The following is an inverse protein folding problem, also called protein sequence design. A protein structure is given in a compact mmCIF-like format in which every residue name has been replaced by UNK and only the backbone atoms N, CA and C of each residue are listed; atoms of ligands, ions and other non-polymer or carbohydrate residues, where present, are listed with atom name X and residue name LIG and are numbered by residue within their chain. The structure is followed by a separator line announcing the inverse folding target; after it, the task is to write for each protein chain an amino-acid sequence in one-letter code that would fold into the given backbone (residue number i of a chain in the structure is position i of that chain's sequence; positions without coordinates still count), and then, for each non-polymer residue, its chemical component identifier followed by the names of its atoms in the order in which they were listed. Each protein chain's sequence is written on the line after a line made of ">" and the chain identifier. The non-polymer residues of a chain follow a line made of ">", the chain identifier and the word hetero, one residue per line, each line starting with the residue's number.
data_IF_119745150725
#
_entry.id   IF_119745150725
#
_cell.length_a   1.000
_cell.length_b   1.000
_cell.length_c   1.000
_cell.angle_alpha   90.00
_cell.angle_beta   90.00
_cell.angle_gamma   90.00
#
_symmetry.space_group_name_H-M   'P 1'
#
loop_
_entity.id
_entity.type
_entity.pdbx_description
1 polymer ?
#
# COMPACT_ATOMS: atom_id res chain seq x y z
N UNK A 1 -16.78 43.89 -12.86
CA UNK A 1 -15.72 43.76 -11.66
C UNK A 1 -15.85 41.92 -11.54
N UNK A 2 -14.51 41.30 -11.70
CA UNK A 2 -14.60 39.52 -11.70
C UNK A 2 -14.30 39.01 -10.22
N UNK A 3 -15.73 38.11 -9.60
CA UNK A 3 -15.68 37.63 -9.07
C UNK A 3 -14.57 35.78 -9.45
N UNK A 4 -13.51 35.84 -8.87
CA UNK A 4 -12.79 35.11 -9.16
C UNK A 4 -12.96 33.76 -8.29
N UNK A 5 -13.95 33.15 -8.32
CA UNK A 5 -14.39 31.81 -7.70
C UNK A 5 -13.46 30.70 -7.20
N UNK A 6 -12.72 30.44 -8.02
CA UNK A 6 -11.87 29.20 -7.84
C UNK A 6 -10.91 29.27 -6.75
N UNK A 7 -10.18 30.70 -6.44
CA UNK A 7 -9.18 30.79 -6.05
C UNK A 7 -9.55 31.27 -4.12
N UNK A 8 -10.65 30.97 -4.22
CA UNK A 8 -11.36 31.52 -2.86
C UNK A 8 -11.92 29.64 -2.07
N UNK A 9 -11.80 28.59 -3.29
CA UNK A 9 -12.33 27.60 -3.05
C UNK A 9 -11.22 26.65 -1.95
N UNK A 10 -10.02 26.80 -2.90
CA UNK A 10 -9.19 26.18 -2.27
C UNK A 10 -8.44 26.25 -0.93
N UNK A 11 -8.59 27.59 -0.20
CA UNK A 11 -9.01 28.14 0.75
C UNK A 11 -9.47 27.57 2.00
N UNK A 12 -10.61 26.86 1.70
CA UNK A 12 -11.48 26.04 2.17
C UNK A 12 -11.82 24.88 2.36
N UNK A 13 -10.67 24.15 1.67
CA UNK A 13 -10.75 22.44 1.25
C UNK A 13 -9.71 22.42 2.44
N UNK A 14 -10.20 20.95 3.54
CA UNK A 14 -9.34 20.32 4.37
C UNK A 14 -8.15 19.42 3.50
N UNK A 15 -6.98 19.82 4.02
CA UNK A 15 -6.29 18.86 3.62
C UNK A 15 -5.98 17.39 3.52
N UNK A 16 -7.13 16.84 4.64
CA UNK A 16 -6.88 15.62 4.61
C UNK A 16 -8.00 14.69 3.27
N UNK A 17 -9.40 15.24 3.89
CA UNK A 17 -10.29 14.93 2.80
C UNK A 17 -10.30 15.08 1.30
N UNK A 18 -9.78 16.38 1.40
CA UNK A 18 -9.91 17.22 -0.10
C UNK A 18 -11.25 17.67 -0.38
N UNK A 19 -12.03 17.88 0.50
CA UNK A 19 -13.65 18.58 0.18
C UNK A 19 -13.39 19.70 1.04
N UNK A 20 -14.86 20.26 1.34
CA UNK A 20 -14.70 21.33 2.05
C UNK A 20 -14.70 21.45 3.45
N UNK A 21 -14.68 22.03 4.49
CA UNK A 21 -14.08 22.03 5.61
C UNK A 21 -15.91 21.38 6.18
N UNK A 22 -16.08 20.26 7.28
CA UNK A 22 -17.31 19.89 7.81
C UNK A 22 -16.52 20.28 9.79
N UNK A 23 -17.32 20.77 10.04
CA UNK A 23 -16.93 21.00 11.74
C UNK A 23 -15.12 20.68 11.51
N UNK A 24 -15.30 22.09 11.55
CA UNK A 24 -13.43 22.26 11.11
C UNK A 24 -12.86 22.35 13.02
N UNK A 25 -11.60 22.29 12.89
CA UNK A 25 -10.95 22.06 14.12
C UNK A 25 -9.66 22.85 13.41
N UNK A 26 -8.74 23.71 14.23
CA UNK A 26 -8.08 24.16 14.40
C UNK A 26 -6.58 23.81 15.41
N UNK A 27 -5.48 23.35 14.90
CA UNK A 27 -4.61 23.17 15.79
C UNK A 27 -3.52 24.13 16.23
N UNK A 28 -2.87 23.80 17.32
CA UNK A 28 -1.84 24.27 18.01
C UNK A 28 -0.73 25.52 16.65
N UNK A 29 -0.72 24.89 15.55
CA UNK A 29 0.23 25.35 14.32
C UNK A 29 -0.69 26.11 13.62
N UNK A 30 -2.15 26.21 13.75
CA UNK A 30 -2.76 27.50 13.42
C UNK A 30 -3.57 26.55 12.22
N UNK A 31 -3.06 25.32 11.25
CA UNK A 31 -3.78 24.79 10.40
C UNK A 31 -5.29 23.97 10.90
N UNK A 32 -5.83 24.39 9.84
CA UNK A 32 -7.48 23.52 10.01
C UNK A 32 -7.52 22.17 9.10
N UNK A 33 -8.62 21.47 10.00
CA UNK A 33 -9.21 19.84 9.48
C UNK A 33 -10.48 19.96 9.79
N UNK A 34 -11.00 18.93 9.25
CA UNK A 34 -12.51 18.22 9.48
C UNK A 34 -12.01 17.88 11.08
N UNK A 35 -12.77 17.57 11.65
CA UNK A 35 -12.53 17.00 13.26
C UNK A 35 -12.73 15.67 13.08
N UNK A 36 -13.22 15.00 12.02
CA UNK A 36 -13.27 13.42 11.73
C UNK A 36 -12.09 12.97 11.37
N UNK A 37 -11.45 13.76 9.88
CA UNK A 37 -10.10 13.36 9.46
C UNK A 37 -8.95 13.99 10.87
N UNK A 38 -9.55 14.60 11.26
CA UNK A 38 -7.77 14.85 12.65
C UNK A 38 -8.32 13.52 13.59
N UNK A 39 -9.27 13.47 13.57
CA UNK A 39 -9.69 12.05 14.24
C UNK A 39 -8.88 10.33 14.08
N UNK A 40 -9.27 10.32 13.13
CA UNK A 40 -9.19 9.21 12.48
C UNK A 40 -7.72 9.14 11.84
N UNK A 41 -6.52 10.28 11.28
CA UNK A 41 -5.20 10.19 11.45
C UNK A 41 -4.66 10.16 12.77
N UNK A 42 -5.11 10.49 14.03
CA UNK A 42 -4.37 10.39 15.04
C UNK A 42 -4.80 9.01 15.60
N UNK A 43 -5.77 8.23 15.06
CA UNK A 43 -6.21 6.90 15.87
C UNK A 43 -4.87 5.85 15.30
N UNK A 44 -4.44 6.13 13.42
CA UNK A 44 -3.54 5.28 12.89
C UNK A 44 -2.14 5.44 13.20
N UNK A 45 -2.12 6.51 14.41
CA UNK A 45 -0.67 7.14 14.20
C UNK A 45 0.06 6.99 15.21
N UNK A 46 1.39 6.78 15.61
CA UNK A 46 1.99 6.43 17.21
C UNK A 46 2.11 7.67 18.12
N UNK A 47 2.12 8.81 17.03
CA UNK A 47 2.11 10.48 17.41
C UNK A 47 1.04 11.39 16.99
N UNK A 48 1.09 12.46 18.00
CA UNK A 48 -0.24 13.59 17.37
C UNK A 48 0.41 14.65 17.09
N UNK A 49 0.63 14.33 15.62
CA UNK A 49 1.18 15.83 14.86
C UNK A 49 0.22 16.26 13.75
N UNK A 50 0.74 17.71 13.63
CA UNK A 50 -0.21 18.32 12.22
C UNK A 50 0.20 17.60 10.73
N UNK A 51 -1.08 17.24 10.24
CA UNK A 51 -0.81 16.66 8.83
C UNK A 51 -0.07 17.51 7.80
N UNK A 52 -0.10 18.94 7.72
CA UNK A 52 1.03 19.68 6.97
C UNK A 52 2.40 19.89 7.68
N UNK A 53 2.58 20.47 9.21
CA UNK A 53 3.68 20.91 9.30
C UNK A 53 4.75 20.22 9.91
N UNK A 54 3.84 18.67 10.62
CA UNK A 54 4.39 18.12 11.47
C UNK A 54 4.66 18.94 12.72
N UNK A 55 4.33 19.36 13.42
CA UNK A 55 4.38 19.93 14.78
C UNK A 55 3.70 19.00 15.74
N UNK A 56 3.84 19.41 17.25
CA UNK A 56 3.38 18.31 17.87
C UNK A 56 2.25 19.24 18.39
N UNK A 57 1.32 18.20 18.43
CA UNK A 57 -0.44 18.62 18.90
C UNK A 57 -1.14 18.00 19.86
N UNK A 58 -1.61 17.77 20.54
CA UNK A 58 -2.63 17.35 21.44
C UNK A 58 -3.77 17.17 20.98
N UNK A 59 -4.60 16.06 21.25
CA UNK A 59 -6.32 15.61 21.50
C UNK A 59 -7.17 16.89 21.91
N UNK A 60 -6.36 17.26 23.47
CA UNK A 60 -7.16 18.94 24.16
C UNK A 60 -6.81 19.96 23.28
N UNK A 61 -5.60 19.84 22.88
CA UNK A 61 -5.24 21.24 21.46
C UNK A 61 -6.19 21.49 20.38
N UNK A 62 -7.01 20.52 20.13
CA UNK A 62 -7.34 20.95 18.84
C UNK A 62 -9.20 21.96 19.38
N UNK A 63 -9.30 23.05 18.90
CA UNK A 63 -10.07 23.89 19.06
C UNK A 63 -11.21 23.85 17.96
N UNK A 64 -12.49 23.88 17.81
CA UNK A 64 -13.67 24.17 16.93
C UNK A 64 -13.34 25.49 16.32
N UNK A 65 -12.93 25.64 15.13
CA UNK A 65 -13.17 26.64 14.51
C UNK A 65 -14.62 26.95 13.85
N UNK A 66 -15.21 28.02 15.34
CA UNK A 66 -16.73 28.34 14.26
C UNK A 66 -16.77 29.36 13.58
N UNK A 67 -16.26 30.68 13.55
CA UNK A 67 -15.82 31.31 12.01
C UNK A 67 -15.48 30.91 10.70
N UNK A 68 -14.80 29.57 10.91
CA UNK A 68 -14.70 29.00 9.63
C UNK A 68 -16.04 28.28 9.71
N UNK A 69 -16.93 27.39 10.40
CA UNK A 69 -17.87 26.57 10.13
C UNK A 69 -19.43 27.61 9.87
N UNK A 70 -18.80 29.01 10.54
CA UNK A 70 -19.95 29.67 9.59
C UNK A 70 -20.11 30.10 8.56
N UNK A 71 -18.50 30.12 8.22
CA UNK A 71 -18.35 30.61 6.58
C UNK A 71 -18.73 29.72 5.65
N UNK A 72 -19.02 28.16 5.54
CA UNK A 72 -18.90 27.40 5.27
C UNK A 72 -20.53 27.13 4.75
N UNK A 73 -21.16 27.53 5.84
CA UNK A 73 -22.50 27.49 6.25
C UNK A 73 -23.47 28.74 5.65
N UNK A 74 -22.74 29.92 5.72
CA UNK A 74 -23.14 31.08 4.33
C UNK A 74 -23.18 30.27 2.98
N UNK A 75 -21.88 30.18 2.62
CA UNK A 75 -21.33 30.04 1.57
C UNK A 75 -22.56 28.48 0.89
N UNK A 76 -22.56 27.58 1.77
CA UNK A 76 -23.77 26.86 1.13
C UNK A 76 -24.97 27.41 0.88
N UNK A 77 -25.38 28.55 1.78
CA UNK A 77 -26.65 29.09 1.68
C UNK A 77 -26.85 30.29 0.45
N UNK A 78 -25.70 30.86 0.35
CA UNK A 78 -25.61 31.57 -0.99
C UNK A 78 -25.42 31.10 -2.44
N UNK A 79 -25.23 29.85 -2.27
CA UNK A 79 -25.19 28.94 -3.29
C UNK A 79 -26.49 28.30 -3.92
N UNK A 80 -27.47 28.80 -3.01
CA UNK A 80 -28.40 27.99 -3.18
C UNK A 80 -30.00 28.99 -3.67
N UNK A 81 -29.88 30.42 -4.43
CA UNK A 81 -30.39 30.94 -5.04
C UNK A 81 -30.57 30.79 -5.98
N UNK A 82 -31.95 30.59 -6.66
CA UNK A 82 -32.19 30.32 -8.09
C UNK A 82 -31.79 31.55 -9.07
N UNK A 83 -30.54 31.06 -10.04
CA UNK A 83 -30.08 31.85 -11.02
C UNK A 83 -31.05 32.50 -11.89
N UNK A 84 -31.75 33.72 -11.98
CA UNK A 84 -32.63 33.83 -13.36
C UNK A 84 -31.66 33.94 -14.37
N UNK A 85 -31.72 32.83 -15.19
CA UNK A 85 -31.30 32.48 -17.01
C UNK A 85 -30.58 33.40 -17.07
N UNK A 86 -29.86 34.52 -16.98
CA UNK A 86 -29.16 35.53 -17.98
C UNK A 86 -28.80 34.77 -19.41
N UNK A 87 -29.48 34.50 -20.63
CA UNK A 87 -28.64 34.57 -21.71
C UNK A 87 -27.57 35.44 -22.05
N UNK A 88 -26.73 34.31 -22.37
CA UNK A 88 -25.35 35.21 -22.42
C UNK A 88 -25.26 35.53 -23.95
N UNK A 89 -24.96 37.25 -23.71
CA UNK A 89 -24.60 37.86 -24.53
C UNK A 89 -23.55 38.15 -24.98
N UNK A 90 -23.33 39.04 -26.74
CA UNK A 90 -22.24 38.83 -26.98
C UNK A 90 -21.18 40.18 -26.44
N UNK A 91 -20.25 40.00 -26.12
CA UNK A 91 -19.55 40.83 -25.55
C UNK A 91 -18.96 42.57 -26.24
N UNK A 92 -19.40 42.37 -27.77
CA UNK A 92 -18.61 43.12 -28.41
C UNK A 92 -20.40 43.97 -28.94
N UNK A 93 -21.33 43.24 -29.33
CA UNK A 93 -22.44 43.69 -30.07
C UNK A 93 -23.42 43.77 -28.88
N UNK A 94 -23.42 43.17 -27.57
CA UNK A 94 -24.52 43.40 -26.44
C UNK A 94 -26.18 42.20 -27.12
N UNK A 95 -25.87 41.34 -28.33
CA UNK A 95 -26.99 40.78 -28.40
C UNK A 95 -26.87 39.25 -28.14
N UNK A 96 -27.77 38.30 -27.77
CA UNK A 96 -27.77 36.87 -27.47
C UNK A 96 -26.72 36.55 -28.76
N UNK A 97 -26.22 35.40 -27.93
CA UNK A 97 -25.03 34.26 -28.46
C UNK A 97 -26.57 32.87 -28.46
N UNK A 98 -26.27 32.77 -30.02
CA UNK A 98 -27.22 31.98 -30.68
C UNK A 98 -26.42 31.38 -31.77
N UNK A 99 -25.24 31.45 -32.29
CA UNK A 99 -24.44 30.67 -33.14
C UNK A 99 -23.28 30.01 -32.50
N UNK A 100 -22.94 28.48 -32.77
CA UNK A 100 -21.49 28.25 -32.23
C UNK A 100 -20.49 28.89 -33.85
N UNK A 101 -19.56 28.93 -33.94
CA UNK A 101 -18.40 29.09 -35.19
C UNK A 101 -17.30 27.66 -34.71
N UNK A 102 -17.12 26.47 -35.34
CA UNK A 102 -16.44 25.38 -35.33
C UNK A 102 -15.50 26.24 -35.40
N UNK A 103 -14.80 26.89 -36.46
CA UNK A 103 -13.00 26.41 -36.31
C UNK A 103 -12.49 27.56 -35.19
N UNK A 104 -13.21 28.41 -34.82
CA UNK A 104 -12.87 28.89 -33.70
C UNK A 104 -13.20 29.15 -32.66
N UNK A 105 -14.19 27.83 -32.83
CA UNK A 105 -14.90 27.16 -31.28
C UNK A 105 -15.65 28.02 -30.12
N UNK A 106 -15.92 28.89 -30.73
CA UNK A 106 -16.40 30.24 -29.50
C UNK A 106 -18.30 30.10 -30.20
N UNK A 107 -18.77 30.84 -28.95
CA UNK A 107 -19.96 30.93 -29.04
C UNK A 107 -19.85 32.81 -29.80
N UNK A 108 -20.85 32.87 -31.07
CA UNK A 108 -21.43 34.29 -31.37
C UNK A 108 -22.83 34.37 -31.67
N UNK A 109 -22.45 35.72 -31.42
CA UNK A 109 -24.65 36.88 -31.95
C UNK A 109 -24.82 36.62 -34.01
N UNK A 110 -25.72 36.73 -33.85
CA UNK A 110 -25.68 37.17 -35.66
C UNK A 110 -24.81 37.66 -36.32
N UNK A 111 -24.61 39.17 -35.38
CA UNK A 111 -24.27 40.00 -36.06
C UNK A 111 -22.68 40.09 -35.95
N UNK A 112 -22.30 39.21 -35.37
CA UNK A 112 -20.76 37.99 -35.69
C UNK A 112 -20.21 37.88 -36.85
N UNK A 113 -21.40 37.33 -37.79
CA UNK A 113 -21.95 36.98 -38.80
C UNK A 113 -21.54 38.06 -40.24
N UNK A 114 -22.60 38.97 -39.48
CA UNK A 114 -23.41 39.84 -40.69
C UNK A 114 -21.76 40.57 -40.76
N UNK A 115 -21.38 41.33 -39.59
CA UNK A 115 -20.11 42.05 -40.02
C UNK A 115 -18.79 41.32 -40.45
N UNK A 116 -18.98 40.12 -41.04
CA UNK A 116 -17.99 39.41 -41.15
C UNK A 116 -16.89 38.86 -40.48
N UNK A 117 -16.87 39.39 -39.53
CA UNK A 117 -15.62 38.74 -38.74
C UNK A 117 -14.88 37.17 -38.49
N UNK A 118 -16.51 36.41 -38.90
CA UNK A 118 -15.92 34.95 -39.46
C UNK A 118 -16.31 34.42 -40.56
N UNK A 119 -15.93 34.93 -41.78
CA UNK A 119 -16.26 35.29 -43.31
C UNK A 119 -15.73 33.63 -43.51
N UNK A 120 -16.48 32.91 -43.80
CA UNK A 120 -17.25 31.67 -44.87
C UNK A 120 -16.58 30.46 -43.70
N UNK A 121 -16.61 30.90 -42.63
CA UNK A 121 -16.35 30.00 -41.28
C UNK A 121 -17.68 29.17 -41.16
N UNK A 122 -17.89 27.46 -40.88
CA UNK A 122 -18.95 26.99 -40.49
C UNK A 122 -19.94 27.35 -39.02
N UNK A 123 -21.28 26.95 -39.30
CA UNK A 123 -21.89 27.55 -38.00
C UNK A 123 -22.89 26.77 -37.42
N UNK A 124 -22.99 26.36 -36.04
CA UNK A 124 -23.80 25.70 -35.52
C UNK A 124 -24.60 26.54 -34.70
N UNK A 125 -26.08 26.08 -34.80
CA UNK A 125 -26.36 26.59 -33.73
C UNK A 125 -26.24 26.09 -32.51
N UNK A 126 -26.44 27.20 -31.20
CA UNK A 126 -25.99 26.40 -30.05
C UNK A 126 -26.53 25.27 -29.91
N UNK A 127 -27.99 24.81 -30.33
CA UNK A 127 -28.44 23.08 -29.94
C UNK A 127 -27.99 22.10 -30.62
N UNK A 128 -27.49 22.38 -31.81
CA UNK A 128 -27.49 21.69 -32.79
C UNK A 128 -25.58 21.26 -32.22
N UNK A 129 -24.64 22.55 -31.67
CA UNK A 129 -23.05 22.38 -31.47
C UNK A 129 -23.41 21.89 -29.80
N UNK A 130 -24.18 21.77 -29.29
CA UNK A 130 -24.35 21.13 -27.70
C UNK A 130 -24.75 19.56 -27.83
N UNK A 131 -25.71 19.35 -28.92
CA UNK A 131 -26.02 18.18 -29.62
C UNK A 131 -24.60 17.15 -30.14
N UNK A 132 -24.09 17.39 -30.98
CA UNK A 132 -22.46 17.34 -31.30
C UNK A 132 -21.77 16.79 -29.94
N UNK A 133 -21.00 18.08 -29.40
CA UNK A 133 -20.42 17.55 -28.08
C UNK A 133 -21.02 17.27 -26.85
N UNK A 134 -22.66 16.69 -27.00
CA UNK A 134 -22.72 15.46 -26.19
C UNK A 134 -22.52 14.21 -26.61
N UNK A 135 -22.77 13.79 -28.01
CA UNK A 135 -22.38 12.66 -28.46
C UNK A 135 -20.82 12.51 -28.46
N UNK A 136 -20.11 13.19 -29.12
CA UNK A 136 -18.83 12.86 -28.85
C UNK A 136 -18.06 12.33 -27.31
N UNK A 137 -18.82 13.45 -26.44
CA UNK A 137 -18.34 13.43 -24.97
C UNK A 137 -18.81 11.62 -24.66
N UNK A 138 -20.08 11.61 -25.04
CA UNK A 138 -20.62 10.07 -24.64
C UNK A 138 -20.03 9.03 -25.69
N UNK A 139 -19.35 9.15 -27.02
CA UNK A 139 -18.51 8.35 -27.53
C UNK A 139 -17.49 8.56 -26.53
N UNK A 140 -16.83 8.34 -26.55
CA UNK A 140 -15.34 9.18 -25.35
C UNK A 140 -15.25 8.44 -23.82
N UNK A 141 -16.54 8.69 -23.29
CA UNK A 141 -17.10 8.31 -21.92
C UNK A 141 -16.64 7.10 -21.78
N UNK A 142 -17.96 5.84 -22.95
CA UNK A 142 -17.83 4.47 -22.69
C UNK A 142 -16.47 3.72 -22.79
N UNK A 143 -15.37 4.07 -23.77
CA UNK A 143 -14.38 3.33 -23.74
C UNK A 143 -13.48 4.04 -22.54
N UNK A 144 -13.47 5.37 -22.01
CA UNK A 144 -12.60 5.40 -20.64
C UNK A 144 -13.49 5.03 -19.23
N UNK A 145 -14.83 4.27 -19.24
CA UNK A 145 -14.80 3.95 -18.20
C UNK A 145 -14.76 2.29 -18.53
N UNK A 146 -14.39 1.80 -19.25
CA UNK A 146 -14.25 0.30 -19.55
C UNK A 146 -12.61 0.49 -19.31
N UNK A 147 -11.76 0.85 -20.11
CA UNK A 147 -10.55 1.41 -19.53
C UNK A 147 -10.25 1.21 -17.89
N UNK A 148 -10.97 1.91 -17.04
CA UNK A 148 -10.81 2.63 -15.88
C UNK A 148 -10.76 0.94 -14.88
N UNK A 149 -12.48 0.23 -15.98
CA UNK A 149 -12.80 -1.40 -15.31
C UNK A 149 -11.33 -2.13 -15.43
N UNK A 150 -11.27 -2.28 -16.26
CA UNK A 150 -10.00 -3.07 -17.00
C UNK A 150 -9.13 -3.05 -15.75
N UNK A 151 -8.57 -1.83 -15.82
CA UNK A 151 -7.03 -0.97 -14.78
C UNK A 151 -7.54 -1.49 -13.26
N UNK A 152 -8.82 -1.41 -12.68
CA UNK A 152 -8.99 -1.78 -11.98
C UNK A 152 -9.10 -3.53 -11.40
N UNK A 153 -9.53 -4.16 -12.47
CA UNK A 153 -9.50 -5.45 -12.45
C UNK A 153 -8.06 -6.16 -12.42
N UNK A 154 -6.82 -5.49 -13.05
CA UNK A 154 -5.48 -5.50 -13.25
C UNK A 154 -5.06 -5.57 -11.89
N UNK A 155 -5.95 -4.17 -11.43
CA UNK A 155 -4.63 -4.12 -10.35
C UNK A 155 -5.01 -4.96 -9.05
N UNK A 156 -6.44 -5.87 -8.70
CA UNK A 156 -6.79 -6.64 -7.81
C UNK A 156 -5.85 -8.02 -8.32
N UNK A 157 -5.60 -8.36 -9.37
CA UNK A 157 -5.19 -9.64 -10.17
C UNK A 157 -3.64 -9.48 -9.84
N UNK A 158 -3.24 -8.17 -9.53
CA UNK A 158 -1.88 -7.76 -9.06
C UNK A 158 -1.31 -8.48 -7.68
N UNK A 159 -2.70 -7.58 -7.24
CA UNK A 159 -2.71 -7.88 -5.23
C UNK A 159 -2.46 -9.51 -5.22
N UNK A 160 -3.49 -10.51 -5.71
CA UNK A 160 -3.95 -11.33 -5.67
C UNK A 160 -2.71 -12.50 -5.53
N UNK A 161 -1.58 -11.99 -7.10
CA UNK A 161 -0.79 -12.87 -7.66
C UNK A 161 0.42 -12.03 -6.40
N UNK A 162 0.73 -11.10 -5.87
CA UNK A 162 1.69 -10.93 -4.52
C UNK A 162 1.36 -11.48 -3.23
N UNK A 163 0.01 -11.43 -2.95
CA UNK A 163 -0.28 -12.67 -1.83
C UNK A 163 0.12 -14.42 -1.81
N UNK A 164 -0.03 -14.71 -3.11
CA UNK A 164 0.29 -16.15 -3.56
C UNK A 164 1.76 -15.88 -3.56
N UNK A 165 2.65 -14.93 -3.51
CA UNK A 165 4.08 -14.85 -3.97
C UNK A 165 4.41 -15.04 -2.27
N UNK A 166 4.08 -14.27 -1.68
CA UNK A 166 4.23 -14.64 -0.34
C UNK A 166 4.15 -15.81 0.66
N UNK A 167 2.99 -16.17 0.35
CA UNK A 167 2.30 -17.15 0.85
C UNK A 167 2.80 -18.60 0.33
N UNK A 168 3.34 -18.74 -1.17
CA UNK A 168 4.36 -19.83 -1.39
C UNK A 168 5.69 -19.61 -0.82
N UNK A 169 6.15 -18.93 -0.80
CA UNK A 169 7.57 -18.53 0.19
C UNK A 169 7.18 -18.86 1.45
N UNK A 170 6.85 -18.74 2.16
CA UNK A 170 6.07 -19.03 3.51
C UNK A 170 6.31 -20.30 3.60
N UNK A 171 4.74 -21.04 2.62
CA UNK A 171 4.80 -22.43 2.43
C UNK A 171 6.35 -23.61 1.92
N UNK A 172 7.36 -22.38 1.36
CA UNK A 172 8.08 -23.45 1.12
C UNK A 172 9.48 -23.13 2.47
N UNK A 173 9.54 -21.68 3.20
CA UNK A 173 10.00 -21.51 3.88
C UNK A 173 10.38 -22.77 5.05
N UNK A 174 8.57 -22.94 5.43
CA UNK A 174 7.76 -24.13 6.64
C UNK A 174 8.33 -25.60 6.05
N UNK A 175 8.59 -25.79 4.89
CA UNK A 175 8.88 -26.79 4.60
C UNK A 175 10.30 -27.12 4.49
N UNK A 176 11.25 -26.41 4.11
CA UNK A 176 12.77 -26.38 4.13
C UNK A 176 13.04 -26.51 6.14
N UNK A 177 12.33 -26.24 6.64
CA UNK A 177 12.74 -25.84 8.31
C UNK A 177 12.09 -27.37 8.87
N UNK A 178 11.05 -28.15 8.28
CA UNK A 178 10.24 -29.59 8.31
C UNK A 178 11.18 -30.24 8.13
N UNK A 179 12.06 -30.41 6.95
CA UNK A 179 13.06 -31.24 6.43
C UNK A 179 14.22 -31.50 6.84
N UNK A 180 15.14 -30.20 7.24
CA UNK A 180 16.22 -29.66 7.68
C UNK A 180 15.98 -30.90 9.33
N UNK A 181 14.43 -30.34 10.02
CA UNK A 181 14.47 -31.23 11.55
C UNK A 181 14.19 -32.80 11.33
N UNK A 182 13.46 -33.09 10.08
CA UNK A 182 14.00 -34.81 10.24
C UNK A 182 15.30 -34.61 9.77
N UNK A 183 16.29 -34.50 9.01
CA UNK A 183 17.55 -34.51 8.72
C UNK A 183 18.73 -34.80 9.83
N UNK A 184 18.34 -33.90 10.81
CA UNK A 184 18.89 -33.63 11.89
C UNK A 184 19.00 -34.65 12.87
N UNK A 185 17.69 -35.24 13.01
CA UNK A 185 17.25 -36.65 13.80
C UNK A 185 17.88 -37.94 12.98
N UNK A 186 17.39 -38.40 11.88
CA UNK A 186 18.50 -39.19 11.20
C UNK A 186 20.19 -39.45 11.68
N UNK A 187 20.58 -37.95 11.25
CA UNK A 187 21.92 -38.13 11.74
C UNK A 187 22.54 -38.17 13.18
N UNK A 188 21.71 -37.64 13.89
CA UNK A 188 21.88 -37.75 15.33
C UNK A 188 21.60 -39.23 16.07
N UNK A 189 20.24 -40.28 15.55
CA UNK A 189 20.63 -41.66 15.56
C UNK A 189 21.60 -42.53 15.10
N UNK A 190 21.91 -41.92 13.55
CA UNK A 190 23.07 -42.79 12.69
C UNK A 190 24.75 -42.04 13.83
N UNK A 191 24.63 -41.26 14.42
CA UNK A 191 26.25 -40.96 15.23
C UNK A 191 26.07 -41.64 16.47
N UNK A 192 24.79 -42.01 17.07
CA UNK A 192 24.18 -42.92 18.21
C UNK A 192 25.11 -44.42 18.06
N UNK A 193 24.40 -44.96 16.61
CA UNK A 193 24.38 -46.11 16.50
C UNK A 193 25.86 -46.68 16.19
N UNK A 194 27.06 -45.63 15.18
CA UNK A 194 28.35 -45.55 14.73
C UNK A 194 29.00 -45.29 15.99
N UNK A 195 28.81 -44.81 17.23
CA UNK A 195 29.54 -44.67 18.08
C UNK A 195 29.23 -45.99 19.31
N UNK A 196 27.76 -46.16 19.38
CA UNK A 196 27.49 -47.66 19.85
C UNK A 196 28.49 -49.01 19.72
N UNK A 197 28.42 -49.05 18.28
CA UNK A 197 29.54 -49.75 17.53
C UNK A 197 30.51 -49.97 17.83
N UNK A 198 30.91 -48.85 17.46
CA UNK A 198 32.65 -48.51 17.82
C UNK A 198 32.64 -49.19 19.56
N UNK A 199 31.61 -48.80 20.34
CA UNK A 199 32.42 -49.41 21.81
C UNK A 199 32.35 -50.46 22.16
N UNK A 200 31.45 -51.37 21.01
CA UNK A 200 31.50 -52.76 21.45
C UNK A 200 32.19 -53.54 20.51
N UNK A 201 32.85 -52.64 19.49
CA UNK A 201 34.27 -53.32 19.15
C UNK A 201 35.52 -53.31 19.94
N UNK A 202 35.78 -52.23 20.69
CA UNK A 202 36.63 -51.78 21.70
C UNK A 202 36.24 -52.78 22.71
N UNK A 203 35.16 -52.93 23.15
CA UNK A 203 35.13 -53.56 24.34
C UNK A 203 35.16 -55.13 24.23
N UNK A 204 34.82 -56.11 22.82
CA UNK A 204 35.68 -56.99 22.13
C UNK A 204 36.74 -57.52 22.39
N UNK A 205 37.89 -56.10 21.74
CA UNK A 205 39.05 -55.91 21.11
C UNK A 205 39.37 -56.33 22.84
N UNK A 206 39.44 -55.11 23.73
CA UNK A 206 39.98 -55.45 24.71
C UNK A 206 39.66 -56.68 25.98
N UNK A 207 38.44 -57.49 25.51
CA UNK A 207 38.30 -58.85 26.28
C UNK A 207 39.38 -59.64 25.48
N UNK A 208 39.42 -59.82 24.38
CA UNK A 208 40.71 -60.63 23.70
C UNK A 208 41.95 -59.90 24.20
N UNK A 209 42.14 -59.38 24.18
CA UNK A 209 43.26 -59.02 24.86
C UNK A 209 43.56 -59.56 26.17
N UNK A 210 43.02 -59.07 27.38
CA UNK A 210 42.84 -59.68 28.59
C UNK A 210 42.48 -61.20 28.95
N UNK A 211 41.80 -61.59 28.13
CA UNK A 211 42.24 -63.22 28.29
C UNK A 211 43.36 -63.71 27.60
N UNK A 212 43.96 -63.32 26.42
CA UNK A 212 45.75 -63.39 25.83
C UNK A 212 46.61 -63.36 27.18
N UNK A 213 46.37 -61.76 27.83
CA UNK A 213 47.08 -62.01 28.75
C UNK A 213 47.13 -62.82 30.46
N UNK A 214 46.11 -62.97 30.71
CA UNK A 214 45.37 -63.81 31.50
C UNK A 214 46.37 -65.58 30.83
N UNK A 215 46.57 -66.10 30.14
CA UNK A 215 46.95 -66.92 29.29
C UNK A 215 48.75 -66.39 29.86
N UNK A 216 48.90 -65.21 29.45
CA UNK A 216 50.44 -65.38 29.69
C UNK A 216 50.63 -65.24 31.08
N UNK A 217 49.85 -64.88 32.10
CA UNK A 217 50.52 -65.24 33.28
C UNK A 217 50.16 -66.27 33.58
N UNK A 218 49.04 -67.26 33.52
CA UNK A 218 49.06 -68.69 34.08
C UNK A 218 50.69 -69.45 33.15
N UNK A 219 51.03 -69.18 32.10
CA UNK A 219 52.27 -69.81 31.20
C UNK A 219 53.30 -68.83 32.28
N UNK A 220 53.53 -68.14 32.44
CA UNK A 220 54.69 -67.71 33.45
C UNK A 220 54.66 -68.16 34.95
N UNK A 221 53.80 -68.09 35.39
CA UNK A 221 53.91 -69.12 36.90
C UNK A 221 54.08 -70.36 36.78
N UNK A 222 53.55 -71.15 35.87
CA UNK A 222 53.53 -72.46 35.60
C UNK A 222 55.52 -72.57 35.14
N UNK A 223 55.96 -71.71 34.89
CA UNK A 223 57.23 -72.02 34.54
C UNK A 223 58.24 -71.53 35.72
N UNK A 224 57.64 -70.53 35.90
CA UNK A 224 58.23 -70.06 37.75
C UNK A 224 58.23 -70.84 38.53
N UNK A 225 57.23 -71.90 38.77
CA UNK A 225 57.53 -73.22 39.34
C UNK A 225 57.86 -74.05 39.29
N UNK A 226 58.11 -74.33 37.92
CA UNK A 226 59.36 -75.55 37.34
C UNK A 226 60.68 -75.51 37.92
N UNK A 227 60.73 -73.91 37.36
CA UNK A 227 61.82 -72.91 38.21
C UNK A 227 62.52 -73.91 39.17
N UNK A 228 61.67 -73.19 40.15
CA UNK A 228 62.35 -73.35 41.60
C UNK A 228 61.44 -75.45 41.85
N UNK A 229 61.17 -75.85 41.33
CA UNK A 229 61.51 -77.25 41.30
C UNK A 229 62.48 -77.99 41.03
N UNK A 230 63.01 -77.22 40.14
CA UNK A 230 64.37 -78.08 39.60
C UNK A 230 65.39 -77.03 40.29
N UNK A 231 65.39 -75.88 40.80
CA UNK A 231 66.30 -75.03 42.11
C UNK A 231 66.41 -76.06 42.92
N UNK A 232 65.34 -76.56 43.69
CA UNK A 232 65.40 -77.32 44.95
C UNK A 232 65.85 -78.64 44.77
N UNK A 233 66.47 -79.57 43.77
CA UNK A 233 66.58 -80.28 43.56
C UNK A 233 68.34 -80.60 42.68
N UNK A 234 68.96 -79.13 42.48
CA UNK A 234 70.30 -78.77 42.71
C UNK A 234 71.21 -79.17 44.05
#
# INVERSE_FOLDING_TARGET
>A
SKRSTGVFEDVMTCYICQELFKDPVITKCGHNFCQECMCEYWKRKTSQSCPICRADSATSDLITNHTLRNIMDTYKKEGKKPKEESKPICSQHGKVLKLYCVEDQESICVNCVILKKHKNHEFLSIEEASQKFKKELKNSLKPLQDTHQNIAELKERYRENLNNIYDEADKAEKQIKEDFVKLHKILHEEEKNLLADLKKDKEEKEQKIRAMEESIVQDLTSVSKMIKEIQQKM
#
